data_IF_675534262479
#
_entry.id   IF_675534262479
#
_cell.length_a   1.000
_cell.length_b   1.000
_cell.length_c   1.000
_cell.angle_alpha   90.00
_cell.angle_beta   90.00
_cell.angle_gamma   90.00
#
_symmetry.space_group_name_H-M   'P 1'
#
loop_
_entity.id
_entity.type
_entity.pdbx_description
1 polymer ?
#
# COMPACT_ATOMS: atom_id res chain seq x y z
N UNK A 1 -9.29 -4.20 -22.74
CA UNK A 1 -8.14 -3.15 -23.24
C UNK A 1 -8.17 -1.47 -22.68
N UNK A 2 -7.30 -1.42 -22.38
CA UNK A 2 -7.37 0.41 -21.86
C UNK A 2 -6.99 1.18 -22.67
N UNK A 3 -8.06 2.18 -22.60
CA UNK A 3 -8.21 3.83 -23.55
C UNK A 3 -6.71 4.35 -23.24
N UNK A 4 -6.20 5.15 -24.24
CA UNK A 4 -5.16 6.16 -23.91
C UNK A 4 -6.12 7.33 -23.78
N UNK A 5 -5.67 8.60 -23.12
CA UNK A 5 -6.53 9.16 -22.97
C UNK A 5 -6.62 10.75 -23.81
N UNK A 6 -7.62 11.11 -23.25
CA UNK A 6 -8.50 12.33 -24.16
C UNK A 6 -7.21 13.43 -24.35
N UNK A 7 -7.23 13.95 -25.72
CA UNK A 7 -6.31 15.65 -25.81
C UNK A 7 -6.99 16.20 -24.89
N UNK A 8 -6.08 17.35 -24.14
CA UNK A 8 -6.62 18.19 -22.92
C UNK A 8 -7.07 19.21 -24.49
N UNK A 9 -8.48 19.26 -24.61
CA UNK A 9 -8.77 21.03 -25.10
C UNK A 9 -9.87 21.41 -23.79
N UNK A 10 -9.51 22.43 -23.76
CA UNK A 10 -10.52 24.17 -23.55
C UNK A 10 -11.72 23.60 -22.83
N UNK A 11 -11.30 24.77 -21.67
CA UNK A 11 -12.93 24.92 -21.07
C UNK A 11 -13.87 25.43 -21.87
N UNK A 12 -15.42 24.52 -22.26
CA UNK A 12 -16.37 24.62 -23.11
C UNK A 12 -17.17 24.14 -22.12
N UNK A 13 -18.53 25.06 -21.33
CA UNK A 13 -19.71 24.79 -21.48
C UNK A 13 -20.68 24.29 -22.39
N UNK A 14 -20.60 22.61 -22.43
CA UNK A 14 -20.78 21.87 -23.23
C UNK A 14 -22.34 21.46 -23.08
N UNK A 15 -23.48 21.96 -23.46
CA UNK A 15 -24.83 21.23 -23.17
C UNK A 15 -24.90 19.66 -22.90
N UNK A 16 -25.77 19.26 -22.30
CA UNK A 16 -25.96 17.63 -22.60
C UNK A 16 -26.24 17.45 -23.83
N UNK A 17 -26.00 16.68 -24.25
CA UNK A 17 -25.69 15.33 -25.18
C UNK A 17 -25.24 16.21 -26.23
N UNK A 18 -24.16 17.10 -26.27
CA UNK A 18 -23.16 17.86 -27.14
C UNK A 18 -22.55 16.46 -28.11
N UNK A 19 -21.76 15.76 -26.35
CA UNK A 19 -20.66 14.82 -26.63
C UNK A 19 -20.82 13.74 -26.08
N UNK A 20 -21.05 12.13 -26.34
CA UNK A 20 -21.40 11.52 -25.74
C UNK A 20 -20.12 10.18 -25.80
N UNK A 21 -19.63 9.53 -25.16
CA UNK A 21 -18.00 8.67 -25.19
C UNK A 21 -18.82 7.42 -25.01
N UNK A 22 -18.56 6.39 -26.05
CA UNK A 22 -18.93 5.05 -25.57
C UNK A 22 -17.56 4.06 -25.79
N UNK A 23 -17.98 3.41 -24.81
CA UNK A 23 -16.70 2.09 -24.89
C UNK A 23 -17.51 0.98 -24.26
N UNK A 24 -17.25 -0.17 -25.39
CA UNK A 24 -17.20 -1.68 -25.16
C UNK A 24 -16.42 -2.75 -24.29
N UNK A 25 -16.79 -3.23 -22.88
CA UNK A 25 -15.57 -3.78 -22.36
C UNK A 25 -16.30 -5.24 -22.36
N UNK A 26 -15.50 -6.48 -22.00
CA UNK A 26 -15.83 -7.60 -21.88
C UNK A 26 -14.96 -8.55 -22.89
N UNK A 27 -14.38 -10.11 -23.11
CA UNK A 27 -15.10 -10.47 -22.27
C UNK A 27 -14.90 -10.88 -20.68
N UNK A 28 -16.29 -10.99 -19.42
CA UNK A 28 -15.73 -11.02 -18.19
C UNK A 28 -15.10 -12.63 -18.21
N UNK A 29 -14.90 -12.67 -17.16
CA UNK A 29 -13.85 -13.50 -16.73
C UNK A 29 -14.50 -15.10 -16.23
N UNK A 30 -16.02 -14.45 -15.60
CA UNK A 30 -17.71 -14.68 -15.64
C UNK A 30 -18.56 -14.54 -15.62
N UNK A 31 -19.17 -15.14 -16.63
CA UNK A 31 -20.70 -14.74 -16.90
C UNK A 31 -21.81 -14.92 -15.76
N UNK A 32 -22.38 -13.56 -15.77
CA UNK A 32 -23.52 -13.53 -15.41
C UNK A 32 -24.60 -15.09 -14.75
N UNK A 33 -25.34 -15.34 -14.07
CA UNK A 33 -26.51 -16.07 -14.46
C UNK A 33 -27.40 -15.76 -15.39
N UNK A 34 -27.48 -14.74 -15.77
CA UNK A 34 -28.30 -14.45 -16.77
C UNK A 34 -27.60 -14.85 -18.49
N UNK A 35 -26.13 -15.18 -18.26
CA UNK A 35 -25.53 -15.17 -19.85
C UNK A 35 -24.48 -13.45 -19.82
N UNK A 36 -24.72 -12.52 -19.53
CA UNK A 36 -24.19 -11.53 -19.72
C UNK A 36 -22.56 -12.18 -19.88
N UNK A 37 -21.88 -11.73 -20.58
CA UNK A 37 -20.28 -11.26 -20.74
C UNK A 37 -19.41 -9.84 -21.33
N UNK A 38 -20.72 -9.50 -21.72
CA UNK A 38 -19.97 -7.43 -21.87
C UNK A 38 -21.02 -6.70 -21.52
N UNK A 39 -20.53 -5.42 -21.13
CA UNK A 39 -21.07 -4.20 -21.24
C UNK A 39 -20.35 -2.99 -22.03
N UNK A 40 -21.69 -2.01 -22.05
CA UNK A 40 -21.38 -1.14 -22.94
C UNK A 40 -21.48 0.15 -22.50
N UNK A 41 -20.96 0.88 -22.25
CA UNK A 41 -20.99 2.40 -21.17
C UNK A 41 -21.06 3.91 -22.57
N UNK A 42 -22.35 4.67 -22.07
CA UNK A 42 -22.61 5.57 -22.56
C UNK A 42 -22.20 6.74 -21.73
N UNK A 43 -21.25 7.84 -21.90
CA UNK A 43 -21.05 8.65 -20.79
C UNK A 43 -21.01 10.52 -21.66
N UNK A 44 -22.29 11.05 -21.05
CA UNK A 44 -22.33 12.10 -21.57
C UNK A 44 -21.25 13.33 -20.88
N UNK A 45 -20.42 14.27 -22.48
CA UNK A 45 -19.28 14.81 -21.54
C UNK A 45 -19.62 15.92 -20.75
N UNK A 46 -20.60 16.56 -21.12
CA UNK A 46 -21.38 17.62 -20.16
C UNK A 46 -21.97 17.38 -18.67
N UNK A 47 -22.70 16.40 -18.50
CA UNK A 47 -23.25 16.53 -17.21
C UNK A 47 -22.12 15.58 -16.64
N UNK A 48 -21.56 14.63 -17.15
CA UNK A 48 -21.22 13.30 -16.83
C UNK A 48 -22.02 12.21 -16.25
N UNK A 49 -23.21 11.96 -16.83
CA UNK A 49 -23.93 10.91 -16.12
C UNK A 49 -23.39 9.86 -17.20
N UNK A 50 -23.75 8.93 -17.06
CA UNK A 50 -23.42 7.69 -17.46
C UNK A 50 -24.39 5.88 -17.29
N UNK A 51 -24.83 5.89 -18.67
CA UNK A 51 -25.71 4.81 -18.98
C UNK A 51 -24.69 4.11 -19.07
N UNK A 52 -25.14 2.25 -18.32
CA UNK A 52 -24.43 1.31 -18.84
C UNK A 52 -25.33 0.12 -19.36
N UNK A 53 -25.18 -1.05 -20.59
CA UNK A 53 -26.38 -2.13 -20.54
C UNK A 53 -25.39 -3.00 -20.33
N UNK A 54 -25.97 -4.29 -20.15
CA UNK A 54 -25.40 -5.22 -20.07
C UNK A 54 -25.47 -6.70 -21.45
N UNK A 55 -24.51 -6.45 -21.74
CA UNK A 55 -24.67 -7.44 -23.46
C UNK A 55 -24.45 -9.07 -23.03
N UNK A 56 -25.22 -9.63 -23.92
CA UNK A 56 -24.41 -11.40 -24.17
C UNK A 56 -23.30 -11.85 -25.27
N UNK A 57 -23.40 -10.65 -26.15
CA UNK A 57 -22.71 -10.64 -27.49
C UNK A 57 -22.49 -9.33 -28.02
N UNK A 58 -20.81 -8.99 -28.67
CA UNK A 58 -20.73 -7.85 -29.11
C UNK A 58 -21.59 -7.04 -30.11
N UNK A 59 -22.35 -7.88 -30.92
CA UNK A 59 -22.84 -7.45 -31.41
C UNK A 59 -24.52 -6.63 -31.11
N UNK A 60 -24.82 -6.89 -29.85
CA UNK A 60 -25.54 -6.54 -29.74
C UNK A 60 -25.30 -4.84 -29.18
N UNK A 61 -24.14 -4.35 -29.28
CA UNK A 61 -23.92 -2.93 -29.12
C UNK A 61 -24.70 -1.63 -29.94
N UNK A 62 -25.07 -2.24 -30.83
CA UNK A 62 -25.80 -1.33 -32.07
C UNK A 62 -27.35 -0.88 -31.60
N UNK A 63 -28.38 -2.17 -30.97
CA UNK A 63 -29.42 -2.33 -30.09
C UNK A 63 -29.33 -1.62 -29.18
N UNK A 64 -27.72 -1.53 -27.94
CA UNK A 64 -27.92 -0.75 -26.62
C UNK A 64 -28.35 0.81 -27.41
N UNK A 65 -27.00 1.18 -28.43
CA UNK A 65 -26.83 2.76 -28.26
C UNK A 65 -28.49 3.28 -29.04
N UNK A 66 -29.41 2.53 -29.86
CA UNK A 66 -30.82 2.89 -30.27
C UNK A 66 -31.31 2.94 -28.89
N UNK A 67 -31.46 1.95 -28.08
CA UNK A 67 -31.99 2.79 -26.59
C UNK A 67 -31.57 3.59 -26.02
N UNK A 68 -30.28 3.97 -25.86
CA UNK A 68 -29.63 4.92 -25.33
C UNK A 68 -30.08 6.51 -25.75
N UNK A 69 -29.80 6.40 -27.01
CA UNK A 69 -30.07 7.58 -28.15
C UNK A 69 -31.52 8.23 -27.83
N UNK A 70 -32.70 6.86 -27.93
CA UNK A 70 -34.03 7.40 -27.59
C UNK A 70 -34.39 7.79 -26.44
N UNK A 71 -33.85 6.75 -25.22
CA UNK A 71 -33.81 7.54 -23.85
C UNK A 71 -33.20 8.63 -23.71
N UNK A 72 -32.56 8.70 -24.05
CA UNK A 72 -31.33 9.81 -23.53
C UNK A 72 -32.07 11.35 -23.96
N UNK A 73 -32.47 11.23 -25.47
CA UNK A 73 -33.06 12.49 -26.02
C UNK A 73 -34.33 12.84 -25.76
N UNK A 74 -35.39 11.97 -25.18
CA UNK A 74 -36.75 11.96 -24.50
C UNK A 74 -36.30 12.55 -23.17
N UNK A 75 -35.41 12.34 -22.19
CA UNK A 75 -35.33 12.43 -20.84
C UNK A 75 -35.41 13.97 -20.81
N UNK A 76 -33.72 15.06 -21.62
CA UNK A 76 -33.35 15.59 -22.16
C UNK A 76 -33.90 16.87 -23.38
N UNK A 77 -34.89 16.53 -23.72
CA UNK A 77 -35.84 17.26 -24.85
C UNK A 77 -34.90 17.65 -25.58
N UNK A 78 -33.51 17.71 -25.58
CA UNK A 78 -32.63 17.80 -26.92
C UNK A 78 -31.75 16.43 -27.52
N UNK A 79 -31.46 16.58 -28.61
CA UNK A 79 -30.97 15.53 -29.69
C UNK A 79 -29.29 15.45 -29.21
N UNK A 80 -28.93 14.35 -29.84
CA UNK A 80 -27.80 13.70 -30.13
C UNK A 80 -27.04 14.43 -30.80
N UNK A 81 -25.74 15.16 -30.41
CA UNK A 81 -25.22 15.49 -31.87
C UNK A 81 -24.01 14.89 -32.00
N UNK A 82 -23.08 14.09 -31.12
CA UNK A 82 -21.83 13.72 -31.91
C UNK A 82 -21.82 12.48 -30.38
N UNK A 83 -21.06 11.49 -31.38
CA UNK A 83 -20.74 9.92 -30.83
C UNK A 83 -19.07 9.75 -30.92
N UNK A 84 -18.59 9.36 -29.36
CA UNK A 84 -16.73 9.40 -29.65
C UNK A 84 -16.74 7.90 -29.43
N UNK A 85 -16.01 6.92 -30.32
CA UNK A 85 -15.81 5.84 -30.50
C UNK A 85 -14.48 5.19 -30.97
N UNK A 86 -13.89 3.55 -30.59
CA UNK A 86 -12.44 3.71 -30.36
C UNK A 86 -12.47 2.75 -31.75
N UNK A 87 -13.44 2.84 -32.57
CA UNK A 87 -13.57 2.13 -34.11
C UNK A 87 -13.37 0.61 -33.95
N UNK A 88 -13.97 0.31 -32.74
CA UNK A 88 -14.37 -1.58 -32.25
C UNK A 88 -15.25 -2.17 -33.61
N UNK A 89 -14.88 -2.93 -33.79
CA UNK A 89 -15.63 -3.68 -34.52
C UNK A 89 -17.17 -3.29 -35.12
N UNK A 90 -17.77 -3.49 -33.60
CA UNK A 90 -18.92 -3.38 -33.26
C UNK A 90 -19.79 -2.12 -33.36
N UNK A 91 -19.11 -0.92 -33.82
CA UNK A 91 -19.47 0.36 -34.15
C UNK A 91 -19.05 0.38 -35.99
N UNK A 92 -18.53 -0.53 -36.28
CA UNK A 92 -18.02 -0.25 -38.04
C UNK A 92 -19.05 -1.03 -38.76
N UNK A 93 -20.16 -1.65 -38.27
CA UNK A 93 -21.42 -2.31 -39.14
C UNK A 93 -22.19 -1.12 -40.41
N UNK A 94 -22.05 -1.37 -41.56
CA UNK A 94 -22.85 -0.71 -42.81
C UNK A 94 -24.21 0.20 -41.99
N UNK A 95 -24.91 -1.14 -40.88
CA UNK A 95 -25.85 -0.47 -39.87
C UNK A 95 -25.82 0.66 -39.22
N UNK A 96 -24.73 0.50 -38.54
CA UNK A 96 -24.48 1.30 -37.81
C UNK A 96 -23.71 2.89 -38.35
N UNK A 97 -23.04 2.72 -39.35
CA UNK A 97 -22.84 3.88 -39.87
C UNK A 97 -24.29 4.97 -40.27
N UNK A 98 -24.92 3.94 -41.11
CA UNK A 98 -26.06 4.18 -42.22
C UNK A 98 -27.30 5.13 -40.78
N UNK A 99 -26.94 4.36 -39.65
CA UNK A 99 -27.92 4.99 -38.78
C UNK A 99 -27.44 6.41 -38.05
N UNK A 100 -26.26 6.23 -37.47
CA UNK A 100 -25.67 7.64 -37.44
C UNK A 100 -25.53 8.89 -38.47
N UNK A 101 -25.61 8.63 -39.63
CA UNK A 101 -25.56 9.44 -40.66
C UNK A 101 -26.81 9.99 -40.65
N UNK A 102 -28.14 8.94 -41.17
CA UNK A 102 -29.42 9.30 -40.94
C UNK A 102 -29.96 10.41 -40.00
N UNK A 103 -29.43 9.78 -38.59
CA UNK A 103 -29.21 10.62 -37.57
C UNK A 103 -28.60 12.15 -37.28
N UNK A 104 -27.79 12.37 -38.15
CA UNK A 104 -27.25 13.63 -37.99
C UNK A 104 -26.53 13.62 -37.27
N UNK A 105 -25.70 12.85 -36.35
CA UNK A 105 -24.56 12.44 -35.31
C UNK A 105 -23.53 12.15 -35.90
N UNK A 106 -22.22 13.56 -35.18
CA UNK A 106 -21.30 13.39 -35.69
C UNK A 106 -20.28 11.75 -35.42
N UNK A 107 -19.66 11.24 -35.75
CA UNK A 107 -18.96 10.30 -35.66
C UNK A 107 -17.23 11.31 -35.58
N UNK A 108 -16.82 10.86 -33.96
CA UNK A 108 -15.53 11.29 -33.94
C UNK A 108 -15.08 9.60 -33.30
N UNK A 109 -13.95 9.19 -34.36
CA UNK A 109 -13.47 8.11 -34.33
C UNK A 109 -12.15 8.28 -33.31
N UNK A 110 -11.53 7.55 -32.70
CA UNK A 110 -10.67 7.58 -32.01
C UNK A 110 -9.45 6.85 -32.78
N UNK A 111 -7.98 7.48 -33.04
CA UNK A 111 -6.62 6.87 -33.48
C UNK A 111 -6.16 5.85 -32.28
N UNK A 112 -6.38 4.71 -32.53
CA UNK A 112 -5.45 3.54 -31.65
C UNK A 112 -4.23 4.04 -31.14
N UNK A 113 -4.00 4.63 -30.63
CA UNK A 113 -2.86 4.91 -30.33
C UNK A 113 -2.57 3.83 -29.27
N UNK A 114 -1.81 3.18 -29.22
CA UNK A 114 -0.90 1.96 -28.71
C UNK A 114 -0.97 2.12 -27.40
N UNK A 115 -1.89 1.38 -26.28
CA UNK A 115 -1.63 1.21 -24.61
C UNK A 115 -0.06 1.36 -24.25
N UNK A 116 0.43 2.65 -23.80
CA UNK A 116 1.30 2.59 -23.38
C UNK A 116 1.12 2.40 -21.63
N UNK A 117 1.06 1.15 -21.68
CA UNK A 117 1.21 0.93 -19.80
C UNK A 117 2.45 0.84 -19.73
N UNK A 118 2.76 1.86 -19.21
CA UNK A 118 4.35 1.69 -19.06
C UNK A 118 4.46 1.28 -18.10
N UNK A 119 3.67 0.56 -16.91
CA UNK A 119 3.17 -0.57 -15.96
C UNK A 119 2.07 -1.77 -16.39
N UNK A 120 3.11 -3.37 -16.69
CA UNK A 120 1.50 -4.08 -16.69
C UNK A 120 1.61 -3.61 -14.91
N UNK A 121 0.15 -3.98 -14.61
CA UNK A 121 -0.34 -3.87 -13.45
C UNK A 121 -1.90 -4.67 -12.97
N UNK A 122 -1.76 -5.40 -12.04
CA UNK A 122 -2.60 -5.86 -11.66
C UNK A 122 -3.53 -5.70 -9.95
N UNK A 123 -3.55 -4.27 -10.13
CA UNK A 123 -3.75 -3.83 -8.93
C UNK A 123 -5.07 -3.06 -8.83
N UNK A 124 -6.13 -3.78 -7.83
CA UNK A 124 -7.76 -3.31 -8.56
C UNK A 124 -8.04 -2.26 -7.31
N UNK A 125 -8.69 -1.38 -7.51
CA UNK A 125 -9.03 0.00 -6.52
C UNK A 125 -10.33 -0.91 -6.23
N UNK A 126 -10.08 -0.62 -4.77
CA UNK A 126 -11.11 -1.49 -4.14
C UNK A 126 -12.46 -0.56 -3.41
N UNK A 127 -11.98 0.40 -2.60
CA UNK A 127 -12.57 2.06 -2.39
C UNK A 127 -11.90 3.12 -2.50
N UNK A 128 -12.82 4.07 -2.38
CA UNK A 128 -12.35 5.59 -1.86
C UNK A 128 -12.96 6.27 -1.35
N UNK A 129 -12.56 6.84 -0.02
CA UNK A 129 -13.27 7.67 0.62
C UNK A 129 -12.38 9.26 0.87
N UNK A 130 -13.23 10.54 0.62
CA UNK A 130 -12.38 11.50 0.96
C UNK A 130 -12.74 11.92 2.49
N UNK A 131 -12.12 12.19 3.16
CA UNK A 131 -11.82 12.49 4.67
C UNK A 131 -11.37 13.96 5.52
N UNK A 132 -11.53 15.00 3.79
CA UNK A 132 -11.41 16.16 4.58
C UNK A 132 -9.89 16.63 4.39
N UNK A 133 -9.40 15.78 4.64
CA UNK A 133 -7.40 15.94 5.04
C UNK A 133 -7.15 15.23 3.87
N UNK A 134 -7.66 14.82 2.83
CA UNK A 134 -7.50 13.93 1.46
C UNK A 134 -8.29 13.27 1.05
N UNK A 135 -8.15 12.41 -0.25
CA UNK A 135 -8.53 11.26 -0.54
C UNK A 135 -7.83 10.29 -0.87
N UNK A 136 -8.47 9.19 0.33
CA UNK A 136 -7.74 7.81 0.63
C UNK A 136 -8.52 6.88 -0.55
N UNK A 137 -7.40 6.10 -1.20
CA UNK A 137 -8.00 4.96 -2.63
C UNK A 137 -7.56 3.42 -1.56
N UNK A 138 -8.56 2.46 -0.82
CA UNK A 138 -8.07 1.22 -1.38
C UNK A 138 -7.41 0.37 -2.24
N UNK A 139 -6.75 -0.16 -2.41
CA UNK A 139 -6.33 -1.57 -3.46
C UNK A 139 -5.73 -2.39 -3.06
N UNK A 140 -6.24 -3.27 -3.62
CA UNK A 140 -6.45 -5.12 -3.41
C UNK A 140 -4.84 -5.45 -3.28
N UNK A 141 -3.99 -4.52 -3.30
CA UNK A 141 -2.29 -4.56 -3.02
C UNK A 141 -1.57 -3.44 -2.72
N UNK A 142 -0.86 -3.63 -1.94
CA UNK A 142 0.17 -1.54 -1.86
C UNK A 142 0.55 -1.78 -3.58
N UNK A 143 0.19 -0.57 -4.39
CA UNK A 143 0.92 -0.06 -5.54
C UNK A 143 2.48 0.24 -5.20
N UNK A 144 3.21 -0.17 -6.74
CA UNK A 144 4.46 0.24 -7.02
C UNK A 144 4.28 1.48 -6.99
N UNK A 145 5.52 2.40 -6.69
CA UNK A 145 5.90 3.49 -6.79
C UNK A 145 5.59 4.41 -8.15
N UNK A 146 5.92 3.23 -9.55
CA UNK A 146 5.04 3.84 -10.57
C UNK A 146 3.74 3.09 -11.12
N UNK A 147 2.79 2.90 -10.23
CA UNK A 147 1.79 2.62 -10.20
C UNK A 147 1.29 3.53 -9.68
N UNK A 148 1.76 3.97 -8.61
CA UNK A 148 1.09 4.81 -7.75
C UNK A 148 1.50 6.53 -8.57
N UNK A 149 2.27 6.69 -9.48
CA UNK A 149 2.95 7.88 -9.89
C UNK A 149 1.91 7.59 -11.04
N UNK A 150 1.50 6.59 -11.59
CA UNK A 150 0.46 6.66 -12.76
C UNK A 150 -0.34 7.43 -12.16
N UNK A 151 -1.31 6.59 -11.14
CA UNK A 151 -2.58 7.15 -10.96
C UNK A 151 -2.82 8.72 -10.49
N UNK A 152 -1.57 9.15 -9.93
CA UNK A 152 -1.41 10.56 -9.74
C UNK A 152 -1.45 11.45 -10.79
N UNK A 153 -0.63 11.05 -11.58
CA UNK A 153 -0.58 11.26 -12.99
C UNK A 153 -1.97 11.45 -13.72
N UNK A 154 -2.56 10.59 -13.59
CA UNK A 154 -4.12 10.76 -14.01
C UNK A 154 -4.99 11.84 -13.23
N UNK A 155 -4.98 11.55 -11.95
CA UNK A 155 -5.58 12.17 -10.99
C UNK A 155 -5.76 13.69 -10.84
N UNK A 156 -4.36 14.00 -11.10
CA UNK A 156 -3.73 15.30 -11.40
C UNK A 156 -3.91 15.98 -12.55
N UNK A 157 -4.77 15.13 -13.60
CA UNK A 157 -5.30 15.57 -14.88
C UNK A 157 -6.51 15.79 -14.70
N UNK A 158 -7.18 14.92 -14.12
CA UNK A 158 -8.67 15.16 -13.62
C UNK A 158 -9.11 16.57 -12.84
N UNK A 159 -8.33 16.84 -11.85
CA UNK A 159 -8.76 17.80 -10.95
C UNK A 159 -7.59 19.00 -11.28
N UNK A 160 -8.57 20.09 -12.02
CA UNK A 160 -8.25 21.23 -11.99
C UNK A 160 -8.56 22.44 -11.03
N UNK A 161 -7.68 22.68 -9.81
CA UNK A 161 -8.30 23.60 -8.86
C UNK A 161 -6.69 24.20 -8.87
N UNK A 162 -6.80 25.51 -9.27
CA UNK A 162 -5.86 26.86 -8.95
C UNK A 162 -5.71 27.12 -6.66
N UNK A 163 -4.63 26.85 -7.24
CA UNK A 163 -4.28 27.12 -5.43
C UNK A 163 -4.06 26.09 -4.74
N UNK A 164 -4.28 24.78 -4.73
CA UNK A 164 -4.05 23.36 -4.00
C UNK A 164 -2.69 23.06 -3.75
N UNK A 165 -2.31 22.72 -2.50
CA UNK A 165 -0.69 21.77 -2.32
C UNK A 165 -0.76 20.99 -2.71
N UNK A 166 0.45 20.68 -3.53
CA UNK A 166 0.60 19.45 -4.03
C UNK A 166 -0.03 18.16 -3.67
N UNK A 167 -0.57 17.55 -4.36
CA UNK A 167 -0.96 16.38 -3.64
C UNK A 167 0.19 14.84 -3.77
N UNK A 168 -0.04 14.87 -2.44
CA UNK A 168 1.59 13.75 -1.60
C UNK A 168 0.19 12.70 -1.83
N UNK A 169 0.74 11.21 -2.42
CA UNK A 169 0.29 9.94 -2.21
C UNK A 169 1.33 9.27 -1.11
N UNK A 170 0.76 9.13 -0.11
CA UNK A 170 1.91 8.45 0.96
C UNK A 170 1.15 6.69 0.97
N UNK A 171 1.07 5.79 0.62
CA UNK A 171 0.65 4.64 0.92
C UNK A 171 0.28 4.76 2.47
N UNK A 172 -1.12 4.40 2.86
CA UNK A 172 -1.46 4.07 4.14
C UNK A 172 -0.98 2.59 4.43
N UNK A 173 0.06 1.95 4.98
CA UNK A 173 1.01 2.08 6.02
C UNK A 173 0.57 0.53 6.71
N UNK A 174 -0.31 0.21 6.55
CA UNK A 174 -0.25 -1.34 6.91
C UNK A 174 1.23 -1.52 7.08
N UNK A 175 1.80 -2.41 8.08
CA UNK A 175 2.87 -3.00 7.95
C UNK A 175 2.93 -4.36 8.49
N UNK A 176 3.06 -5.15 7.58
CA UNK A 176 3.15 -7.02 8.15
C UNK A 176 4.20 -7.55 8.23
N UNK A 177 4.67 -8.36 8.91
CA UNK A 177 5.99 -8.24 9.39
C UNK A 177 5.77 -10.25 8.95
N UNK A 178 7.33 -11.00 8.85
CA UNK A 178 7.49 -11.85 8.09
C UNK A 178 9.06 -11.74 8.90
N UNK A 179 9.49 -13.16 8.94
CA UNK A 179 10.24 -13.95 8.85
C UNK A 179 10.90 -14.71 8.28
N UNK A 180 12.15 -15.27 7.81
CA UNK A 180 12.64 -15.95 6.98
C UNK A 180 13.67 -16.81 7.72
N UNK A 181 13.34 -18.15 7.77
CA UNK A 181 14.06 -19.02 9.06
C UNK A 181 14.94 -19.88 7.93
N UNK A 182 15.93 -20.51 8.55
CA UNK A 182 17.01 -20.63 8.11
C UNK A 182 17.98 -20.25 7.51
N UNK A 183 18.03 -19.06 7.33
CA UNK A 183 19.16 -18.42 6.13
C UNK A 183 20.71 -18.37 7.10
N UNK A 184 21.38 -19.20 5.84
CA UNK A 184 22.48 -19.60 6.10
C UNK A 184 23.41 -18.12 6.50
N UNK A 185 24.32 -17.93 7.97
CA UNK A 185 25.13 -16.92 8.00
C UNK A 185 26.45 -17.12 7.18
N UNK A 186 27.08 -16.13 7.15
CA UNK A 186 27.95 -15.22 6.16
C UNK A 186 29.10 -15.12 6.97
N UNK A 187 30.58 -15.87 7.29
CA UNK A 187 31.32 -15.60 7.80
C UNK A 187 32.13 -14.18 7.64
N UNK A 188 32.02 -12.97 8.80
CA UNK A 188 32.29 -12.02 8.46
C UNK A 188 32.85 -11.73 10.25
N UNK A 189 33.61 -11.05 10.30
CA UNK A 189 33.59 -9.86 11.69
C UNK A 189 32.60 -9.50 12.04
N UNK A 190 32.48 -9.94 13.91
CA UNK A 190 31.35 -9.18 14.90
C UNK A 190 30.62 -7.44 14.01
N UNK A 191 31.70 -6.62 13.77
CA UNK A 191 31.32 -5.06 13.46
C UNK A 191 30.83 -5.08 12.19
N UNK A 192 31.00 -5.94 11.20
CA UNK A 192 30.39 -5.95 10.04
C UNK A 192 29.58 -6.80 9.49
N UNK A 193 29.61 -7.91 10.26
CA UNK A 193 28.77 -9.48 9.70
C UNK A 193 27.31 -8.48 9.26
N UNK A 194 26.41 -7.60 10.22
CA UNK A 194 25.12 -7.25 9.89
C UNK A 194 25.19 -6.87 8.42
N UNK A 195 25.99 -6.22 7.96
CA UNK A 195 25.96 -5.38 6.70
C UNK A 195 26.16 -6.40 5.42
N UNK A 196 27.49 -7.30 5.91
CA UNK A 196 27.81 -8.21 5.11
C UNK A 196 26.94 -9.32 4.50
N UNK A 197 26.01 -9.66 5.75
CA UNK A 197 25.03 -10.73 5.59
C UNK A 197 23.78 -10.19 5.08
N UNK A 198 23.15 -8.49 4.74
CA UNK A 198 22.32 -7.91 4.90
C UNK A 198 22.59 -7.47 2.93
N UNK A 199 23.67 -7.36 2.45
CA UNK A 199 24.29 -7.05 1.09
C UNK A 199 23.78 -8.79 0.58
N UNK A 200 24.23 -9.72 1.35
CA UNK A 200 23.98 -11.18 0.84
C UNK A 200 22.47 -11.36 0.56
N UNK A 201 22.00 -11.41 1.36
CA UNK A 201 20.44 -11.67 1.52
C UNK A 201 19.47 -10.62 0.17
N UNK A 202 19.81 -9.58 0.06
CA UNK A 202 19.59 -8.37 -0.75
C UNK A 202 19.50 -8.89 -2.02
N UNK A 203 20.89 -9.74 -2.41
CA UNK A 203 21.65 -10.24 -3.99
C UNK A 203 20.72 -11.66 -3.58
N UNK A 204 20.82 -12.27 -2.96
CA UNK A 204 19.93 -13.65 -3.19
C UNK A 204 18.23 -13.35 -3.41
N UNK A 205 17.89 -12.66 -3.01
CA UNK A 205 16.60 -11.86 -3.48
C UNK A 205 16.37 -11.95 -4.42
N UNK A 206 17.12 -11.25 -5.64
CA UNK A 206 16.93 -10.58 -6.67
C UNK A 206 17.36 -11.99 -7.81
N UNK A 207 17.49 -13.08 -6.76
CA UNK A 207 17.51 -14.28 -7.79
C UNK A 207 16.19 -14.61 -8.49
N UNK A 208 15.42 -14.83 -7.39
CA UNK A 208 14.10 -15.83 -6.83
C UNK A 208 12.79 -14.49 -7.93
N UNK A 209 11.73 -15.00 -8.31
CA UNK A 209 10.81 -14.06 -8.54
C UNK A 209 9.98 -13.84 -7.18
N UNK A 210 9.86 -14.65 -6.85
CA UNK A 210 9.24 -14.36 -5.03
C UNK A 210 10.38 -13.31 -4.62
N UNK A 211 11.61 -13.78 -4.62
CA UNK A 211 12.40 -12.70 -3.57
C UNK A 211 12.29 -11.05 -4.33
N UNK A 212 12.35 -11.01 -5.83
CA UNK A 212 12.19 -9.71 -6.16
C UNK A 212 11.06 -8.73 -5.78
N UNK A 213 10.12 -9.66 -5.72
CA UNK A 213 8.76 -8.80 -5.27
C UNK A 213 8.97 -8.62 -4.11
N UNK A 214 9.61 -9.56 -2.73
CA UNK A 214 9.63 -9.66 -1.83
C UNK A 214 10.34 -8.23 -1.46
N UNK A 215 11.79 -7.99 -1.99
CA UNK A 215 12.63 -6.75 -2.09
C UNK A 215 12.01 -5.46 -2.02
N UNK A 216 10.73 -5.22 -3.43
CA UNK A 216 10.05 -3.91 -3.48
C UNK A 216 9.36 -3.86 -2.34
N UNK A 217 8.68 -4.68 -1.69
CA UNK A 217 8.00 -4.69 -0.59
C UNK A 217 8.63 -4.42 1.11
N UNK A 218 9.86 -4.27 0.59
CA UNK A 218 10.51 -4.14 2.57
C UNK A 218 10.90 -2.60 2.83
N UNK A 219 9.90 -2.45 3.41
CA UNK A 219 9.80 -0.99 4.10
C UNK A 219 10.99 -0.28 5.22
N UNK A 220 11.69 -1.56 5.86
CA UNK A 220 12.86 -1.10 6.18
C UNK A 220 14.16 -2.06 6.04
N UNK A 221 15.69 -1.81 6.84
CA UNK A 221 16.55 -2.93 6.35
C UNK A 221 16.40 -4.16 7.34
N UNK A 222 16.57 -5.24 6.44
CA UNK A 222 15.97 -6.45 7.03
C UNK A 222 17.03 -6.92 8.48
N UNK A 223 16.52 -7.42 9.32
CA UNK A 223 17.16 -7.73 10.52
C UNK A 223 17.82 -9.27 10.91
N UNK A 224 18.77 -9.54 10.97
CA UNK A 224 19.52 -10.97 11.16
C UNK A 224 19.86 -11.46 12.65
N UNK A 225 19.10 -12.07 13.09
CA UNK A 225 19.33 -12.77 14.72
C UNK A 225 19.93 -14.39 14.22
N UNK A 226 20.60 -14.42 15.21
CA UNK A 226 20.96 -15.79 15.38
C UNK A 226 20.50 -16.94 15.94
N UNK A 227 19.93 -17.83 15.84
CA UNK A 227 19.07 -19.10 16.56
C UNK A 227 19.44 -19.45 17.87
N UNK A 228 21.26 -19.45 17.89
CA UNK A 228 21.93 -19.86 18.84
C UNK A 228 23.02 -19.61 18.78
N UNK A 229 24.21 -19.49 19.70
CA UNK A 229 25.52 -18.71 19.44
C UNK A 229 26.30 -19.74 19.05
N UNK A 230 26.02 -21.44 18.62
CA UNK A 230 26.41 -22.37 17.76
C UNK A 230 25.66 -22.33 16.42
N UNK A 231 25.03 -21.66 16.23
CA UNK A 231 24.19 -22.23 15.17
C UNK A 231 24.63 -21.97 13.85
N UNK A 232 24.46 -22.12 12.51
CA UNK A 232 25.14 -21.53 11.31
C UNK A 232 24.39 -20.98 10.94
N UNK A 233 22.97 -20.91 11.00
CA UNK A 233 21.91 -20.38 10.77
C UNK A 233 21.47 -18.62 11.59
N UNK A 234 20.22 -18.06 10.86
CA UNK A 234 19.77 -17.05 11.88
C UNK A 234 18.03 -16.69 10.90
N UNK A 235 17.74 -16.35 11.61
CA UNK A 235 16.07 -15.79 11.12
C UNK A 235 16.59 -14.41 10.66
N UNK A 236 16.02 -13.95 9.16
CA UNK A 236 16.07 -12.36 8.87
C UNK A 236 14.20 -11.76 9.13
N UNK A 237 14.43 -11.29 9.53
CA UNK A 237 12.86 -10.16 10.14
C UNK A 237 12.68 -9.04 9.15
N UNK A 238 11.78 -9.20 8.35
CA UNK A 238 11.17 -8.86 7.45
C UNK A 238 10.20 -7.67 7.66
N UNK A 239 10.14 -6.38 7.58
CA UNK A 239 9.11 -5.62 7.89
C UNK A 239 8.73 -5.07 6.15
N UNK A 240 7.08 -5.66 6.27
CA UNK A 240 6.81 -5.28 4.73
C UNK A 240 5.60 -4.20 4.29
N UNK A 241 5.30 -3.38 3.86
CA UNK A 241 4.66 -2.62 3.28
C UNK A 241 3.20 -3.39 2.76
N UNK A 242 2.60 -3.28 3.20
CA UNK A 242 0.82 -4.47 3.41
C UNK A 242 -0.37 -3.62 3.22
N UNK A 243 -1.03 -4.26 2.47
CA UNK A 243 -3.03 -3.63 2.80
C UNK A 243 -2.99 -4.21 4.19
N UNK A 244 -4.30 -3.17 4.88
CA UNK A 244 -4.67 -3.71 6.05
C UNK A 244 -5.21 -4.79 6.06
N UNK A 245 -5.78 -5.75 5.15
CA UNK A 245 -6.11 -7.15 5.26
C UNK A 245 -4.87 -7.90 4.95
N UNK A 246 -3.27 -7.36 5.37
CA UNK A 246 -2.25 -8.16 5.19
C UNK A 246 -2.68 -8.89 3.66
N UNK A 247 -2.84 -9.09 2.74
CA UNK A 247 -2.75 -9.40 1.54
C UNK A 247 -1.71 -9.77 0.94
N UNK A 248 -0.69 -8.95 0.97
CA UNK A 248 0.23 -9.23 0.57
C UNK A 248 1.18 -10.15 1.27
N UNK A 249 1.58 -10.03 2.93
CA UNK A 249 2.02 -10.96 3.59
C UNK A 249 1.45 -12.28 3.07
N UNK A 250 0.12 -12.76 3.23
CA UNK A 250 -0.35 -14.10 2.81
C UNK A 250 0.48 -14.49 1.75
N UNK A 251 -0.09 -13.54 0.80
CA UNK A 251 1.23 -14.12 -1.00
C UNK A 251 2.59 -15.05 -0.41
N UNK A 252 3.32 -14.22 0.44
CA UNK A 252 4.31 -15.01 0.85
C UNK A 252 4.77 -16.00 1.73
N UNK A 253 3.74 -15.97 2.58
CA UNK A 253 3.78 -17.22 3.53
C UNK A 253 3.75 -18.51 3.20
N UNK A 254 4.90 -19.34 3.83
CA UNK A 254 4.94 -20.52 3.19
C UNK A 254 5.80 -20.70 1.69
N UNK A 255 6.26 -19.84 1.09
CA UNK A 255 7.25 -20.02 0.14
C UNK A 255 8.46 -20.20 0.65
N UNK A 256 9.15 -20.61 -0.39
CA UNK A 256 10.65 -20.61 -0.38
C UNK A 256 11.45 -19.56 -1.16
N UNK A 257 12.05 -19.18 -0.64
CA UNK A 257 13.53 -18.35 -1.31
C UNK A 257 14.94 -18.79 -1.06
N UNK A 258 15.78 -19.28 -1.63
CA UNK A 258 17.15 -19.40 -1.95
C UNK A 258 18.30 -18.82 -1.83
N UNK A 259 18.85 -19.52 -0.63
CA UNK A 259 19.60 -18.10 0.05
C UNK A 259 20.88 -19.06 -0.13
N UNK A 260 22.36 -18.70 -0.51
CA UNK A 260 23.25 -19.35 0.01
C UNK A 260 23.18 -20.68 -0.39
N UNK A 261 22.53 -20.98 -1.77
CA UNK A 261 22.15 -23.04 -2.05
C UNK A 261 21.47 -23.55 -0.68
N UNK A 262 20.85 -23.27 -0.35
CA UNK A 262 19.56 -23.43 0.75
C UNK A 262 18.19 -23.20 0.34
N UNK A 263 17.15 -23.64 0.86
CA UNK A 263 15.63 -23.45 0.83
C UNK A 263 15.59 -22.36 1.96
N UNK A 264 15.11 -21.26 2.07
CA UNK A 264 14.60 -20.93 3.41
C UNK A 264 13.18 -20.31 3.22
N UNK A 265 12.44 -20.60 4.22
CA UNK A 265 11.16 -20.40 4.45
C UNK A 265 10.57 -19.13 4.82
N UNK A 266 9.73 -18.39 4.17
CA UNK A 266 9.17 -17.18 4.61
C UNK A 266 7.80 -17.78 5.48
N UNK A 267 7.64 -16.88 6.74
CA UNK A 267 6.61 -17.16 7.97
C UNK A 267 5.76 -15.74 8.19
N UNK A 268 4.78 -15.85 8.60
CA UNK A 268 4.39 -14.88 9.32
C UNK A 268 5.16 -14.30 10.15
N UNK A 269 4.87 -12.95 10.84
CA UNK A 269 5.94 -13.37 12.22
C UNK A 269 4.84 -11.62 12.81
N UNK A 270 5.03 -11.95 14.33
CA UNK A 270 4.07 -11.22 15.27
C UNK A 270 4.63 -9.68 14.84
N UNK A 271 4.26 -8.48 14.78
CA UNK A 271 4.82 -7.07 15.15
C UNK A 271 5.55 -6.41 15.70
N UNK A 272 6.71 -7.45 17.18
CA UNK A 272 7.11 -7.19 18.02
C UNK A 272 7.89 -8.60 17.79
N UNK A 273 8.73 -8.96 17.27
CA UNK A 273 9.57 -9.81 17.60
C UNK A 273 10.99 -9.25 18.09
N UNK A 274 11.46 -7.94 18.70
CA UNK A 274 12.03 -7.17 19.31
C UNK A 274 11.71 -7.82 20.97
N UNK A 275 13.40 -7.56 21.10
CA UNK A 275 12.54 -8.28 23.26
C UNK A 275 11.89 -7.07 23.89
N UNK A 276 10.74 -7.59 24.63
CA UNK A 276 9.72 -6.81 24.81
C UNK A 276 10.37 -5.70 26.13
N UNK A 277 9.54 -4.55 25.74
CA UNK A 277 9.56 -3.42 26.76
C UNK A 277 8.41 -4.29 27.94
N UNK A 278 8.51 -4.32 29.19
CA UNK A 278 8.12 -4.72 29.95
C UNK A 278 6.90 -3.61 30.41
N UNK A 279 5.66 -3.67 30.37
CA UNK A 279 4.90 -2.66 30.47
C UNK A 279 4.66 -2.82 31.68
N UNK A 280 5.06 -3.38 32.86
CA UNK A 280 5.32 -3.20 34.32
C UNK A 280 6.47 -2.77 34.83
N UNK A 281 7.39 -3.18 34.44
CA UNK A 281 8.81 -2.01 34.63
C UNK A 281 9.48 -0.88 34.07
N UNK A 282 8.98 -0.80 32.65
CA UNK A 282 9.41 0.11 31.97
C UNK A 282 10.83 -0.43 30.66
N UNK A 283 11.33 -1.61 31.66
CA UNK A 283 12.71 -1.91 31.29
C UNK A 283 12.69 -3.22 29.69
N UNK A 284 13.65 -3.19 28.86
CA UNK A 284 13.83 -3.40 27.94
C UNK A 284 14.47 -4.93 28.09
N UNK A 285 14.19 -5.82 27.48
CA UNK A 285 14.55 -7.52 27.44
C UNK A 285 13.81 -8.46 28.07
N UNK A 286 12.61 -8.27 28.57
CA UNK A 286 11.26 -9.24 28.79
C UNK A 286 10.32 -8.79 28.78
N UNK A 287 9.37 -10.18 28.76
CA UNK A 287 7.44 -9.72 29.17
C UNK A 287 7.28 -9.53 30.36
N UNK A 288 6.21 -8.76 30.31
CA UNK A 288 5.23 -8.37 31.61
C UNK A 288 5.09 -9.91 32.86
N UNK A 289 4.92 -10.83 31.63
CA UNK A 289 4.79 -12.21 32.18
C UNK A 289 5.90 -13.09 34.03
N UNK A 290 7.16 -12.76 33.32
CA UNK A 290 8.45 -12.81 33.52
C UNK A 290 8.95 -11.86 34.46
N UNK A 291 8.37 -10.57 34.86
CA UNK A 291 8.85 -9.37 35.69
C UNK A 291 8.31 -9.80 37.29
N UNK A 292 9.09 -9.08 37.89
CA UNK A 292 8.70 -9.26 39.14
C UNK A 292 8.65 -8.07 40.29
N UNK A 293 8.37 -6.96 39.12
CA UNK A 293 8.25 -5.72 39.49
C UNK A 293 6.70 -5.25 40.54
N UNK A 294 6.87 -5.40 41.65
CA UNK A 294 5.25 -5.46 42.45
C UNK A 294 4.26 -4.10 41.99
N UNK A 295 4.34 -3.64 40.98
CA UNK A 295 3.65 -2.75 40.49
C UNK A 295 3.96 -2.06 38.69
N UNK A 296 3.28 -0.94 38.37
CA UNK A 296 3.92 -0.12 37.06
C UNK A 296 4.45 0.50 37.82
N UNK A 297 5.76 0.85 36.92
CA UNK A 297 7.08 1.77 36.96
C UNK A 297 6.73 2.88 35.72
N UNK A 298 7.20 4.30 36.30
CA UNK A 298 6.59 6.08 35.41
C UNK A 298 8.23 5.31 34.07
N UNK A 299 7.52 5.21 32.97
CA UNK A 299 9.22 5.29 31.79
C UNK A 299 10.00 6.54 31.98
N UNK A 300 9.83 7.60 32.72
CA UNK A 300 10.32 8.57 32.58
C UNK A 300 11.23 9.22 34.07
N UNK A 301 11.12 8.07 35.02
CA UNK A 301 12.08 7.67 36.10
C UNK A 301 11.98 7.11 36.91
N UNK A 302 11.49 6.11 36.40
CA UNK A 302 11.11 4.42 37.06
C UNK A 302 10.91 4.30 38.87
N UNK A 303 10.03 5.50 39.07
CA UNK A 303 9.13 5.57 40.18
C UNK A 303 7.84 4.64 40.17
N UNK A 304 7.20 4.36 41.12
CA UNK A 304 6.03 3.87 41.33
C UNK A 304 4.47 3.92 40.93
N UNK A 305 4.15 4.58 39.88
CA UNK A 305 3.62 5.67 39.06
C UNK A 305 3.19 5.74 37.63
N UNK A 306 2.55 5.87 37.17
CA UNK A 306 1.99 6.11 35.95
C UNK A 306 3.04 7.01 35.40
N UNK A 307 2.83 7.38 33.89
CA UNK A 307 3.27 8.40 32.85
C UNK A 307 2.58 9.59 33.43
N UNK A 308 1.04 9.41 33.07
CA UNK A 308 0.11 10.28 32.97
C UNK A 308 0.21 10.69 34.69
N UNK A 309 0.46 10.04 35.80
CA UNK A 309 0.75 10.37 37.36
C UNK A 309 2.04 11.34 37.38
N UNK A 310 3.22 11.78 36.67
CA UNK A 310 4.17 11.77 36.82
C UNK A 310 4.85 13.30 37.15
N UNK A 311 3.72 14.16 36.42
CA UNK A 311 3.88 15.90 36.91
C UNK A 311 3.26 16.17 38.77
N UNK A 312 2.35 15.19 38.99
CA UNK A 312 1.72 15.26 40.46
C UNK A 312 2.59 14.22 41.70
N UNK A 313 3.47 12.89 41.11
CA UNK A 313 3.55 12.28 42.31
C UNK A 313 5.28 12.23 41.99
N UNK A 314 6.11 12.97 41.15
CA UNK A 314 7.36 12.42 40.60
C UNK A 314 8.30 13.78 41.76
N UNK A 315 8.98 13.25 42.91
CA UNK A 315 9.56 14.72 43.18
C UNK A 315 10.70 15.41 42.25
N UNK A 316 11.00 15.08 41.03
CA UNK A 316 11.81 15.31 40.43
C UNK A 316 11.09 16.33 39.14
N UNK A 317 10.22 16.28 38.72
CA UNK A 317 8.84 17.13 38.04
C UNK A 317 9.04 18.45 38.50
N UNK A 318 8.75 18.13 39.83
CA UNK A 318 8.48 19.34 41.25
C UNK A 318 9.59 20.08 41.23
N UNK A 319 10.85 19.73 40.60
CA UNK A 319 11.96 20.34 40.81
C UNK A 319 12.06 20.66 38.99
N UNK A 320 12.46 20.15 37.96
CA UNK A 320 12.75 20.10 37.04
C UNK A 320 11.59 19.59 35.98
N UNK A 321 10.46 20.18 35.68
CA UNK A 321 9.49 19.48 34.82
C UNK A 321 9.82 18.92 33.38
N UNK A 322 11.34 19.52 32.50
CA UNK A 322 11.28 18.81 31.33
C UNK A 322 12.53 17.91 31.73
N UNK A 323 12.94 17.69 32.44
CA UNK A 323 14.02 16.31 33.18
C UNK A 323 13.51 14.98 32.97
N UNK A 324 13.91 14.43 31.49
CA UNK A 324 13.64 12.92 31.25
C UNK A 324 14.45 11.72 31.81
N UNK A 325 14.43 10.76 32.47
CA UNK A 325 15.39 10.31 32.97
C UNK A 325 14.90 8.56 32.36
N UNK A 326 15.47 8.76 31.02
CA UNK A 326 15.59 7.27 30.98
C UNK A 326 15.94 5.65 31.81
N UNK A 327 15.01 5.13 32.43
CA UNK A 327 14.80 4.21 33.01
C UNK A 327 15.70 2.90 32.85
N UNK A 328 15.59 2.76 31.73
CA UNK A 328 17.22 1.55 31.23
C UNK A 328 18.52 2.02 31.28
N UNK A 329 18.32 3.38 30.80
CA UNK A 329 20.23 3.54 31.29
C UNK A 329 20.44 4.15 32.71
N UNK A 330 19.30 4.05 33.12
CA UNK A 330 19.39 4.12 34.65
C UNK A 330 20.08 2.92 35.50
N UNK A 331 19.07 2.12 35.06
CA UNK A 331 19.14 0.44 35.62
C UNK A 331 20.39 -0.16 34.94
N UNK A 332 21.14 0.71 33.99
CA UNK A 332 22.31 0.11 33.44
C UNK A 332 23.63 1.04 34.41
N UNK A 333 23.27 1.40 35.06
CA UNK A 333 24.52 2.61 35.19
C UNK A 333 25.22 3.62 33.98
N UNK A 334 24.79 3.91 33.47
CA UNK A 334 24.91 4.94 31.98
C UNK A 334 24.17 6.17 32.86
N UNK A 335 25.21 6.77 32.23
CA UNK A 335 24.92 8.67 32.07
C UNK A 335 23.23 8.91 32.51
N UNK A 336 22.50 9.74 33.22
CA UNK A 336 21.00 10.43 32.98
C UNK A 336 21.05 10.99 31.34
N UNK A 337 20.15 10.76 30.47
CA UNK A 337 20.17 11.14 29.10
C UNK A 337 18.94 11.31 29.14
N UNK A 338 18.45 12.52 28.52
CA UNK A 338 17.19 12.89 28.26
C UNK A 338 16.29 12.60 27.49
N UNK A 339 15.96 11.60 27.74
CA UNK A 339 14.98 10.97 26.85
C UNK A 339 14.11 9.93 27.83
N UNK A 340 13.01 9.05 27.12
CA UNK A 340 12.01 8.28 27.90
C UNK A 340 12.12 6.85 27.43
N UNK A 341 12.58 5.86 28.10
CA UNK A 341 12.14 4.61 27.44
C UNK A 341 11.65 4.15 26.71
N UNK A 342 10.58 4.73 26.13
CA UNK A 342 9.71 4.35 25.12
C UNK A 342 10.31 5.61 23.40
N UNK A 343 11.16 6.65 24.22
CA UNK A 343 11.89 7.04 23.15
C UNK A 343 12.41 6.46 21.86
N UNK A 344 12.13 6.65 20.33
CA UNK A 344 13.16 5.67 19.27
C UNK A 344 14.57 6.36 19.59
N UNK A 345 15.00 7.54 19.95
CA UNK A 345 16.19 7.98 20.67
C UNK A 345 17.40 7.30 21.75
N UNK A 346 16.44 6.59 22.51
CA UNK A 346 16.69 5.57 23.05
C UNK A 346 17.54 4.68 22.59
N UNK A 347 19.10 4.06 23.58
CA UNK A 347 20.05 3.11 23.04
C UNK A 347 19.32 1.46 23.08
N UNK A 348 18.69 1.63 24.15
CA UNK A 348 17.76 0.33 24.39
C UNK A 348 16.61 0.40 23.18
N UNK A 349 15.83 1.14 23.03
CA UNK A 349 15.11 1.24 21.49
C UNK A 349 15.62 0.83 20.29
N UNK A 350 16.65 1.55 20.27
CA UNK A 350 17.98 1.17 19.22
C UNK A 350 18.54 -0.36 19.20
N UNK A 351 18.79 -0.45 20.04
CA UNK A 351 19.02 -2.22 20.34
C UNK A 351 17.65 -3.43 20.83
N UNK A 352 16.87 -2.85 20.49
CA UNK A 352 15.96 -4.00 20.89
C UNK A 352 15.60 -5.43 20.43
N UNK A 353 15.95 -5.26 19.20
CA UNK A 353 16.50 -6.55 18.59
C UNK A 353 17.63 -7.42 19.08
N UNK A 354 18.80 -6.83 19.42
CA UNK A 354 19.68 -7.53 20.04
C UNK A 354 19.70 -8.01 21.23
N UNK A 355 19.38 -9.48 21.68
CA UNK A 355 19.15 -9.63 22.40
C UNK A 355 20.03 -9.92 23.48
N UNK A 356 21.56 -10.43 23.20
CA UNK A 356 22.36 -10.57 23.98
C UNK A 356 23.48 -8.62 24.15
N UNK A 357 22.79 -8.29 23.57
CA UNK A 357 23.53 -6.90 24.38
C UNK A 357 22.86 -6.35 25.62
N UNK A 358 21.25 -6.32 25.18
CA UNK A 358 20.38 -6.18 26.15
C UNK A 358 21.15 -6.94 27.41
N UNK A 359 21.01 -8.31 27.47
CA UNK A 359 21.44 -8.95 28.93
C UNK A 359 22.83 -8.52 28.87
N UNK A 360 23.57 -8.16 28.31
CA UNK A 360 25.17 -7.28 28.83
C UNK A 360 24.33 -6.22 29.16
N UNK A 361 23.24 -5.40 29.22
CA UNK A 361 23.28 -4.10 29.88
C UNK A 361 22.53 -4.27 31.47
N UNK A 362 22.24 -5.52 31.29
CA UNK A 362 21.64 -6.29 32.61
C UNK A 362 21.93 -7.55 33.22
N UNK A 363 22.97 -6.99 34.08
CA UNK A 363 23.39 -8.27 34.44
C UNK A 363 22.50 -8.70 35.50
N UNK A 364 22.38 -10.43 35.21
CA UNK A 364 21.44 -11.06 36.74
C UNK A 364 21.93 -10.92 37.49
N UNK A 365 21.59 -9.73 38.84
CA UNK A 365 22.53 -9.79 40.05
C UNK A 365 21.89 -11.32 40.75
#
# INVERSE_FOLDING_TARGET
MHSLPFPSSLNHNRSPLELVHSDLHGPLPVASRSGYKYWITFIDDATRFRAVYLLKAKSEAFEAFKVYKSWAETQLGVKLRALQDDKGGEYMSKAFISFTELAGIERRLCVRVSKQSTVKSDVILEHAEDSGSGIFIAASRVPTSSETACVLKHIRRLVTVAGVVPIKSTPVTSTSYLKVIDVPMIPAEPKVWQSTQRSAFTNALSISPVGKELSIAIKHAVRFMRTSAHSDTCVAWVDICDSVAGTSARSYIGKTIVIGGRNCQIRGAAPRPGSALCTRCMRWGHHSSVCRSKGIRCPLCGLPHSEAAHQEYCAHSKRDPDTRSCVNCSAAGKAKRDHSATDTSCPFWQNRFDRDWLRRQFPKK
#
